data_IF_825733599597
#
_entry.id   IF_825733599597
#
_cell.length_a   1.000
_cell.length_b   1.000
_cell.length_c   1.000
_cell.angle_alpha   90.00
_cell.angle_beta   90.00
_cell.angle_gamma   90.00
#
_symmetry.space_group_name_H-M   'P 1'
#
loop_
_entity.id
_entity.type
_entity.pdbx_description
1 polymer ?
#
# COMPACT_ATOMS: atom_id res chain seq x y z
N UNK A 1 32.65 -11.45 -26.56
CA UNK A 1 32.01 -12.07 -27.42
C UNK A 1 30.74 -12.12 -28.35
N UNK A 2 30.76 -12.95 -29.45
CA UNK A 2 29.35 -12.47 -30.16
C UNK A 2 28.13 -12.90 -30.07
N UNK A 3 27.09 -12.10 -29.59
CA UNK A 3 26.12 -12.42 -28.96
C UNK A 3 25.18 -13.58 -30.48
N UNK A 4 25.34 -13.39 -31.61
CA UNK A 4 24.57 -13.91 -32.65
C UNK A 4 25.82 -14.45 -33.80
N UNK A 5 25.03 -16.27 -34.07
CA UNK A 5 25.89 -17.11 -34.53
C UNK A 5 25.16 -17.15 -35.54
N UNK A 6 23.78 -16.49 -36.17
CA UNK A 6 23.27 -17.12 -37.60
C UNK A 6 22.88 -19.08 -38.05
N UNK A 7 23.23 -19.50 -36.70
CA UNK A 7 22.83 -21.11 -37.18
C UNK A 7 21.30 -21.14 -36.68
N UNK A 8 21.09 -20.65 -36.58
CA UNK A 8 19.18 -20.57 -36.18
C UNK A 8 18.34 -19.45 -37.61
N UNK A 9 19.30 -19.29 -38.40
CA UNK A 9 18.34 -18.27 -39.33
C UNK A 9 17.29 -19.08 -40.13
N UNK A 10 17.94 -20.47 -40.80
CA UNK A 10 16.78 -21.36 -41.31
C UNK A 10 15.90 -21.98 -40.35
N UNK A 11 15.06 -21.17 -39.05
CA UNK A 11 14.78 -21.57 -38.16
C UNK A 11 14.55 -23.19 -37.55
N UNK A 12 15.89 -23.36 -37.21
CA UNK A 12 16.05 -24.32 -36.46
C UNK A 12 17.43 -23.80 -35.40
N UNK A 13 17.12 -24.96 -33.85
CA UNK A 13 17.85 -24.61 -32.74
C UNK A 13 18.84 -25.96 -32.70
N UNK A 14 19.98 -25.71 -31.83
CA UNK A 14 20.61 -26.90 -31.23
C UNK A 14 19.72 -26.75 -29.45
N UNK A 15 19.52 -28.08 -29.03
CA UNK A 15 18.93 -28.33 -27.74
C UNK A 15 20.32 -28.83 -27.15
N UNK A 16 20.32 -28.73 -25.47
CA UNK A 16 21.56 -28.39 -24.99
C UNK A 16 22.46 -29.85 -25.61
N UNK A 17 21.58 -30.94 -25.80
CA UNK A 17 21.92 -32.25 -25.95
C UNK A 17 22.62 -32.57 -27.01
N UNK A 18 22.64 -31.07 -28.25
CA UNK A 18 23.07 -31.13 -29.16
C UNK A 18 22.09 -31.64 -30.67
N UNK A 19 21.10 -32.47 -30.15
CA UNK A 19 20.75 -32.45 -31.20
C UNK A 19 19.76 -31.20 -31.64
N UNK A 20 19.90 -31.02 -33.35
CA UNK A 20 19.01 -29.42 -33.95
C UNK A 20 17.53 -30.05 -33.93
N UNK A 21 16.68 -29.11 -33.56
CA UNK A 21 14.99 -29.03 -33.90
C UNK A 21 14.58 -28.02 -34.28
N UNK A 22 12.86 -27.59 -34.48
CA UNK A 22 12.71 -26.60 -35.24
C UNK A 22 12.68 -26.13 -33.65
N UNK A 23 12.71 -24.71 -34.13
CA UNK A 23 12.20 -24.04 -33.00
C UNK A 23 10.82 -23.54 -32.53
N UNK A 24 9.83 -24.38 -33.37
CA UNK A 24 8.47 -24.87 -33.15
C UNK A 24 8.43 -26.08 -31.96
N UNK A 25 9.37 -26.99 -32.11
CA UNK A 25 9.43 -27.80 -31.19
C UNK A 25 8.82 -27.68 -30.04
N UNK A 26 7.95 -28.65 -29.47
CA UNK A 26 7.39 -28.40 -28.02
C UNK A 26 8.09 -27.98 -27.03
N UNK A 27 8.93 -28.73 -27.23
CA UNK A 27 10.83 -28.61 -26.14
C UNK A 27 11.26 -27.19 -25.87
N UNK A 28 11.50 -26.74 -27.54
CA UNK A 28 11.64 -25.45 -27.23
C UNK A 28 10.45 -24.10 -26.78
N UNK A 29 8.88 -24.60 -27.22
CA UNK A 29 7.85 -23.57 -26.77
C UNK A 29 8.06 -24.13 -25.61
N UNK A 30 8.12 -24.90 -24.79
CA UNK A 30 8.18 -24.98 -23.10
C UNK A 30 9.14 -24.54 -22.75
N UNK A 31 9.97 -24.30 -22.50
CA UNK A 31 11.52 -23.57 -22.25
C UNK A 31 11.29 -21.97 -22.29
N UNK A 32 10.60 -21.95 -24.03
CA UNK A 32 10.58 -20.74 -24.23
C UNK A 32 9.54 -19.63 -23.69
N UNK A 33 8.37 -20.51 -23.17
CA UNK A 33 7.52 -19.68 -22.45
C UNK A 33 7.63 -19.53 -21.09
N UNK A 34 9.10 -20.38 -20.21
CA UNK A 34 9.05 -20.58 -18.97
C UNK A 34 10.49 -18.88 -19.27
N UNK A 35 11.08 -18.73 -20.06
CA UNK A 35 11.59 -17.81 -20.08
C UNK A 35 10.65 -16.20 -20.19
N UNK A 36 9.37 -16.25 -21.22
CA UNK A 36 8.75 -15.11 -21.11
C UNK A 36 7.93 -15.04 -19.52
N UNK A 37 7.96 -16.30 -18.64
CA UNK A 37 7.26 -15.84 -17.75
C UNK A 37 8.57 -15.44 -16.70
N UNK A 38 9.62 -15.99 -16.78
CA UNK A 38 10.97 -15.02 -15.95
C UNK A 38 11.04 -13.75 -16.11
N UNK A 39 10.52 -13.15 -17.25
CA UNK A 39 10.92 -12.12 -17.95
C UNK A 39 10.31 -11.19 -17.01
N UNK A 40 8.43 -11.41 -17.65
CA UNK A 40 7.39 -11.24 -16.34
C UNK A 40 7.42 -11.04 -15.01
N UNK A 41 8.39 -12.08 -14.35
CA UNK A 41 8.45 -11.82 -13.14
C UNK A 41 9.59 -10.74 -12.52
N UNK A 42 10.69 -10.45 -13.53
CA UNK A 42 11.20 -9.15 -13.58
C UNK A 42 10.74 -8.14 -13.13
N UNK A 43 9.51 -7.34 -14.02
CA UNK A 43 8.59 -6.34 -14.35
C UNK A 43 7.89 -6.61 -12.72
N UNK A 44 7.12 -7.99 -12.39
CA UNK A 44 6.58 -7.65 -10.96
C UNK A 44 7.89 -7.14 -9.90
N UNK A 45 8.44 -7.98 -9.91
CA UNK A 45 9.69 -7.76 -8.79
C UNK A 45 9.98 -6.21 -8.58
N UNK A 46 10.31 -5.28 -9.83
CA UNK A 46 10.40 -4.04 -9.56
C UNK A 46 9.24 -2.77 -9.25
N UNK A 47 8.08 -3.85 -9.25
CA UNK A 47 6.91 -2.79 -9.03
C UNK A 47 6.21 -3.36 -7.71
N UNK A 48 6.83 -4.84 -6.75
CA UNK A 48 6.72 -5.09 -5.38
C UNK A 48 6.94 -4.21 -4.89
N UNK A 49 6.01 -3.73 -3.80
CA UNK A 49 6.56 -2.58 -2.54
C UNK A 49 7.09 -2.99 -1.55
N UNK A 50 6.04 -5.16 -1.02
CA UNK A 50 6.48 -5.60 -0.25
C UNK A 50 7.88 -6.43 -0.72
N UNK A 51 8.95 -5.60 0.25
CA UNK A 51 10.85 -6.98 0.37
C UNK A 51 10.93 -8.11 -0.06
N UNK A 52 9.36 -8.98 0.92
CA UNK A 52 9.96 -10.07 1.39
C UNK A 52 8.74 -10.83 -0.57
N UNK A 53 8.26 -10.01 -0.84
CA UNK A 53 7.18 -10.38 -2.05
C UNK A 53 8.88 -10.27 -3.14
N UNK A 54 9.20 -9.29 -3.32
CA UNK A 54 10.36 -9.12 -4.22
C UNK A 54 11.37 -10.33 -3.91
N UNK A 55 11.69 -10.58 -2.82
CA UNK A 55 12.82 -11.31 -2.34
C UNK A 55 12.34 -13.18 -2.72
N UNK A 56 10.85 -13.46 -2.82
CA UNK A 56 10.08 -14.45 -3.09
C UNK A 56 10.32 -14.57 -4.50
N UNK A 57 10.11 -13.43 -4.87
CA UNK A 57 9.97 -13.69 -6.87
C UNK A 57 11.04 -13.74 -7.81
N UNK A 58 12.38 -13.37 -7.03
CA UNK A 58 13.77 -13.34 -7.46
C UNK A 58 13.81 -14.61 -7.04
N UNK A 59 13.91 -15.41 -5.95
CA UNK A 59 14.12 -16.88 -5.81
C UNK A 59 13.28 -17.85 -6.88
N UNK A 60 12.20 -17.28 -6.82
CA UNK A 60 11.34 -18.37 -8.31
C UNK A 60 11.75 -17.92 -9.47
N UNK A 61 12.42 -16.71 -9.80
CA UNK A 61 13.05 -16.51 -11.13
C UNK A 61 14.39 -17.06 -11.45
N UNK A 62 14.84 -17.84 -10.24
CA UNK A 62 16.13 -18.58 -10.21
C UNK A 62 15.60 -19.93 -10.50
N UNK A 63 14.47 -20.22 -9.63
CA UNK A 63 14.11 -21.81 -9.63
C UNK A 63 13.31 -22.09 -11.44
N UNK A 64 13.08 -20.88 -12.26
CA UNK A 64 12.40 -21.09 -13.17
C UNK A 64 13.40 -21.27 -14.18
N UNK A 65 14.83 -20.39 -13.88
CA UNK A 65 15.90 -20.83 -14.74
C UNK A 65 16.58 -22.20 -14.44
N UNK A 66 16.63 -22.84 -13.25
CA UNK A 66 16.87 -24.84 -13.38
C UNK A 66 15.94 -25.56 -14.26
N UNK A 67 14.57 -24.52 -13.52
CA UNK A 67 13.24 -25.68 -14.68
C UNK A 67 13.67 -25.73 -15.90
N UNK A 68 13.83 -24.41 -16.89
CA UNK A 68 14.23 -24.72 -18.00
C UNK A 68 15.57 -24.93 -18.25
N UNK A 69 16.89 -25.21 -17.22
CA UNK A 69 17.69 -26.29 -17.91
C UNK A 69 17.33 -27.44 -17.70
N UNK A 70 16.37 -28.08 -16.91
CA UNK A 70 16.23 -29.51 -16.85
C UNK A 70 15.12 -29.51 -18.17
N UNK A 71 14.49 -29.26 -18.59
CA UNK A 71 13.67 -29.19 -20.23
C UNK A 71 14.87 -29.00 -21.01
N UNK A 72 15.62 -28.54 -21.28
CA UNK A 72 16.52 -28.19 -21.96
C UNK A 72 17.38 -29.37 -22.44
N UNK A 73 17.76 -30.46 -21.18
CA UNK A 73 18.67 -31.54 -21.20
C UNK A 73 17.61 -32.71 -21.50
N UNK A 74 18.38 -33.29 -21.92
CA UNK A 74 17.58 -35.21 -22.05
C UNK A 74 17.89 -36.05 -20.56
N UNK A 75 18.29 -35.30 -19.35
CA UNK A 75 18.79 -36.11 -18.36
C UNK A 75 17.54 -36.43 -17.53
N UNK A 76 16.80 -37.75 -17.77
CA UNK A 76 15.83 -38.15 -17.17
C UNK A 76 16.14 -38.41 -15.37
N UNK A 77 17.25 -37.94 -15.13
CA UNK A 77 17.44 -38.24 -13.38
C UNK A 77 18.64 -36.63 -13.09
N UNK A 78 17.90 -35.93 -11.91
CA UNK A 78 18.86 -35.07 -11.25
C UNK A 78 20.43 -35.53 -11.08
N UNK A 79 21.12 -34.52 -11.35
CA UNK A 79 22.89 -34.84 -10.91
C UNK A 79 23.09 -33.87 -9.70
N UNK A 80 23.69 -34.51 -8.68
CA UNK A 80 24.40 -33.86 -7.48
C UNK A 80 24.93 -32.07 -8.37
N UNK A 81 25.69 -31.92 -9.44
CA UNK A 81 26.30 -30.80 -9.53
C UNK A 81 25.29 -29.37 -10.58
N UNK A 82 24.01 -30.02 -10.77
CA UNK A 82 22.74 -29.16 -10.96
C UNK A 82 21.65 -28.77 -10.03
N UNK A 83 20.95 -27.70 -9.47
CA UNK A 83 19.66 -27.49 -8.89
C UNK A 83 18.47 -27.71 -9.28
N UNK A 84 17.52 -27.96 -8.67
CA UNK A 84 16.34 -28.35 -9.62
C UNK A 84 15.42 -28.64 -8.82
N UNK A 85 14.08 -28.33 -9.10
CA UNK A 85 12.64 -28.29 -8.26
C UNK A 85 12.68 -29.01 -7.76
N UNK A 86 12.35 -29.22 -6.28
CA UNK A 86 12.23 -30.54 -5.47
C UNK A 86 10.89 -30.04 -4.74
N UNK A 87 10.30 -31.14 -3.77
CA UNK A 87 9.17 -30.74 -2.78
C UNK A 87 9.09 -29.34 -2.12
N UNK A 88 10.34 -29.03 -1.82
CA UNK A 88 10.70 -28.15 -0.94
C UNK A 88 10.18 -26.56 -1.75
N UNK A 89 10.36 -26.40 -2.66
CA UNK A 89 10.29 -25.08 -3.65
C UNK A 89 9.11 -25.07 -3.66
N UNK A 90 7.84 -26.16 -3.58
CA UNK A 90 6.70 -26.24 -3.67
C UNK A 90 6.14 -25.89 -2.52
N UNK A 91 6.24 -26.32 -0.97
CA UNK A 91 6.36 -26.17 -0.30
C UNK A 91 6.39 -24.73 0.55
N UNK A 92 7.49 -24.06 -0.14
CA UNK A 92 7.59 -22.84 -0.24
C UNK A 92 7.02 -21.97 -0.57
N UNK A 93 6.21 -22.52 -1.73
CA UNK A 93 4.82 -21.56 -2.87
C UNK A 93 3.61 -21.82 -1.87
N UNK A 94 3.45 -22.62 -1.05
CA UNK A 94 1.98 -22.95 -0.44
C UNK A 94 2.23 -22.15 0.62
N UNK A 95 3.33 -22.08 1.61
CA UNK A 95 3.50 -20.83 2.62
C UNK A 95 3.28 -19.52 2.41
N UNK A 96 3.93 -19.77 0.99
CA UNK A 96 3.62 -18.15 0.65
C UNK A 96 2.22 -17.88 0.29
N UNK A 97 1.35 -18.58 -0.15
CA UNK A 97 0.06 -18.24 -0.57
C UNK A 97 -0.62 -17.77 0.81
N UNK A 98 -0.11 -19.13 2.03
CA UNK A 98 -0.76 -19.04 2.83
C UNK A 98 -0.90 -17.78 3.79
N UNK A 99 0.86 -17.18 3.62
CA UNK A 99 0.65 -15.55 4.20
C UNK A 99 0.22 -14.54 3.67
N UNK A 100 -0.11 -14.85 2.24
CA UNK A 100 -0.29 -13.44 1.61
C UNK A 100 -2.20 -13.47 1.58
N UNK A 101 -2.62 -14.74 1.66
CA UNK A 101 -3.92 -14.86 1.92
C UNK A 101 -4.72 -14.73 3.35
N UNK A 102 -3.69 -14.78 4.33
CA UNK A 102 -4.24 -14.22 5.51
C UNK A 102 -4.70 -13.41 6.16
N UNK A 103 -4.03 -12.09 5.51
CA UNK A 103 -4.45 -10.60 5.39
C UNK A 103 -5.11 -9.75 4.52
N UNK A 104 -5.63 -10.91 3.54
CA UNK A 104 -6.54 -10.60 2.97
C UNK A 104 -7.67 -10.88 3.01
N UNK A 105 -9.02 -10.03 2.89
CA UNK A 105 -10.60 -10.42 3.06
C UNK A 105 -10.55 -11.20 2.23
N UNK A 106 -11.40 -12.56 2.67
CA UNK A 106 -11.94 -13.35 1.66
C UNK A 106 -12.78 -13.18 0.79
N UNK A 107 -12.99 -13.62 -0.22
CA UNK A 107 -13.75 -13.34 -1.42
C UNK A 107 -14.32 -14.35 -2.02
N UNK A 108 -15.48 -14.29 -2.29
CA UNK A 108 -16.24 -14.88 -2.79
C UNK A 108 -17.18 -15.28 -4.49
N UNK A 109 -16.37 -14.42 -4.88
CA UNK A 109 -16.87 -13.65 -6.53
C UNK A 109 -15.29 -13.89 -7.29
N UNK A 110 -15.22 -13.67 -8.90
CA UNK A 110 -14.51 -13.66 -9.54
C UNK A 110 -13.81 -11.73 -9.13
N UNK A 111 -12.95 -11.83 -9.15
CA UNK A 111 -12.49 -10.16 -9.47
C UNK A 111 -11.66 -10.34 -10.65
N UNK A 112 -11.82 -8.63 -10.74
CA UNK A 112 -11.04 -8.04 -12.22
C UNK A 112 -9.35 -8.22 -11.63
N UNK A 113 -8.52 -8.47 -12.55
CA UNK A 113 -7.17 -8.36 -12.12
C UNK A 113 -6.25 -7.09 -11.91
N UNK A 114 -5.94 -6.92 -10.92
CA UNK A 114 -5.24 -5.73 -10.67
C UNK A 114 -5.85 -4.54 -10.07
N UNK A 115 -5.76 -3.89 -9.15
CA UNK A 115 -6.30 -2.80 -8.73
C UNK A 115 -4.78 -1.42 -8.33
N UNK A 116 -3.74 -2.07 -8.31
CA UNK A 116 -2.37 -1.14 -8.45
C UNK A 116 -1.15 -2.37 -9.67
N UNK A 117 -0.38 -0.90 -9.92
CA UNK A 117 0.64 -1.47 -11.14
C UNK A 117 0.96 -2.62 -10.50
N UNK A 118 1.96 -3.05 -9.17
CA UNK A 118 2.23 -4.36 -8.83
C UNK A 118 1.54 -5.72 -8.99
N UNK A 119 0.22 -5.45 -8.27
CA UNK A 119 -0.58 -6.73 -8.58
C UNK A 119 -1.15 -6.98 -10.11
N UNK A 120 -1.11 -6.10 -10.79
CA UNK A 120 -1.42 -6.01 -12.34
C UNK A 120 -0.76 -6.73 -13.19
N UNK A 121 0.66 -6.43 -12.72
CA UNK A 121 2.14 -7.24 -13.28
C UNK A 121 1.99 -8.74 -12.91
N UNK A 122 1.61 -8.82 -11.64
CA UNK A 122 1.96 -10.59 -10.96
C UNK A 122 0.39 -11.12 -11.25
N UNK A 123 -0.73 -10.54 -12.27
CA UNK A 123 -1.92 -11.21 -12.79
C UNK A 123 -1.74 -11.10 -13.80
N UNK A 124 -0.88 -10.63 -14.68
CA UNK A 124 -0.12 -10.95 -15.93
C UNK A 124 0.88 -12.05 -15.60
N UNK A 125 1.11 -11.95 -15.21
CA UNK A 125 2.62 -13.00 -14.87
C UNK A 125 2.20 -14.76 -14.18
N UNK A 126 0.54 -14.91 -13.79
CA UNK A 126 -0.04 -15.73 -13.67
C UNK A 126 -0.58 -16.40 -14.86
N UNK A 127 -1.13 -15.12 -15.82
CA UNK A 127 -1.53 -16.27 -17.00
C UNK A 127 -0.49 -16.61 -18.28
N UNK A 128 0.77 -16.39 -17.99
CA UNK A 128 1.96 -16.94 -18.22
C UNK A 128 2.35 -17.85 -17.93
N UNK A 129 2.02 -18.04 -16.13
CA UNK A 129 2.29 -19.43 -16.02
C UNK A 129 1.52 -20.59 -15.80
N UNK A 130 0.30 -20.17 -16.27
CA UNK A 130 -0.64 -21.08 -17.02
C UNK A 130 -0.73 -21.28 -18.35
N UNK A 131 0.20 -20.71 -19.32
CA UNK A 131 0.50 -21.00 -20.67
C UNK A 131 1.82 -21.64 -20.38
N UNK A 132 2.58 -22.05 -20.10
CA UNK A 132 3.50 -22.35 -19.40
C UNK A 132 3.01 -24.05 -19.30
N UNK A 133 2.39 -23.68 -18.10
CA UNK A 133 1.55 -25.26 -17.99
C UNK A 133 1.04 -25.95 -18.81
N UNK A 134 0.22 -24.85 -19.75
CA UNK A 134 0.00 -26.44 -21.46
C UNK A 134 0.71 -26.72 -21.84
N UNK A 135 2.32 -25.60 -21.88
CA UNK A 135 3.07 -26.36 -23.11
C UNK A 135 3.87 -27.11 -22.41
N UNK A 136 3.60 -27.48 -21.11
CA UNK A 136 4.41 -28.50 -20.11
C UNK A 136 3.62 -29.74 -20.29
N UNK A 137 2.15 -29.86 -19.93
CA UNK A 137 1.37 -30.91 -20.63
C UNK A 137 1.53 -31.35 -21.89
N UNK A 138 1.40 -30.56 -23.22
CA UNK A 138 1.90 -30.61 -24.33
C UNK A 138 3.05 -31.26 -24.41
N UNK A 139 3.80 -31.26 -24.07
CA UNK A 139 5.08 -31.74 -24.07
C UNK A 139 5.44 -33.21 -23.49
N UNK A 140 4.57 -33.06 -22.22
CA UNK A 140 4.14 -34.53 -21.43
C UNK A 140 3.89 -35.24 -22.43
N UNK A 141 3.03 -35.78 -23.60
CA UNK A 141 2.82 -36.50 -24.04
C UNK A 141 3.57 -37.21 -25.10
N UNK A 142 4.84 -36.04 -25.26
CA UNK A 142 5.89 -36.87 -26.05
C UNK A 142 7.35 -37.51 -25.35
N UNK A 143 7.40 -36.50 -24.32
CA UNK A 143 8.99 -37.10 -23.59
C UNK A 143 8.45 -37.19 -21.70
N UNK A 144 9.17 -37.84 -21.02
CA UNK A 144 8.98 -37.99 -19.84
C UNK A 144 9.01 -36.86 -18.69
N UNK A 145 8.72 -35.98 -18.33
CA UNK A 145 8.53 -34.55 -17.80
C UNK A 145 8.23 -34.99 -16.24
N UNK A 146 9.33 -34.52 -15.09
CA UNK A 146 8.95 -34.72 -13.89
C UNK A 146 7.75 -34.29 -13.45
N UNK A 147 7.14 -35.02 -12.58
CA UNK A 147 5.59 -34.60 -11.76
C UNK A 147 6.29 -33.74 -11.33
N UNK A 148 6.97 -33.43 -10.49
CA UNK A 148 7.59 -32.48 -9.75
C UNK A 148 7.38 -30.81 -10.38
N UNK A 149 7.73 -30.96 -11.68
CA UNK A 149 7.60 -29.48 -12.62
C UNK A 149 6.14 -29.34 -12.96
N UNK A 150 5.42 -30.01 -13.03
CA UNK A 150 3.82 -30.19 -13.24
C UNK A 150 3.33 -29.60 -12.36
N UNK A 151 3.78 -30.19 -10.60
CA UNK A 151 3.26 -29.46 -9.34
C UNK A 151 3.55 -28.05 -8.99
N UNK A 152 4.58 -28.21 -9.64
CA UNK A 152 5.41 -26.41 -9.56
C UNK A 152 4.53 -25.36 -10.38
N UNK A 153 4.49 -25.85 -11.52
CA UNK A 153 4.25 -24.55 -12.41
C UNK A 153 2.74 -24.36 -11.95
N UNK A 154 1.85 -25.23 -11.71
CA UNK A 154 0.48 -24.95 -11.60
C UNK A 154 0.41 -24.39 -9.75
N UNK A 155 0.91 -24.44 -9.18
CA UNK A 155 1.12 -23.97 -7.82
C UNK A 155 1.82 -22.56 -7.60
N UNK A 156 2.92 -22.41 -8.69
CA UNK A 156 2.96 -20.80 -9.12
C UNK A 156 1.69 -20.34 -9.73
N UNK A 157 0.79 -20.64 -10.84
CA UNK A 157 0.17 -19.70 -10.93
C UNK A 157 -0.68 -18.96 -9.40
N UNK A 158 -1.16 -20.04 -8.24
CA UNK A 158 -2.15 -20.07 -7.40
C UNK A 158 -1.08 -18.24 -6.59
N UNK A 159 0.04 -19.19 -6.33
CA UNK A 159 1.04 -18.24 -5.91
C UNK A 159 1.05 -16.64 -6.26
N UNK A 160 1.32 -16.68 -7.75
CA UNK A 160 1.22 -15.29 -7.89
C UNK A 160 0.00 -14.65 -7.75
N UNK A 161 -1.50 -15.36 -7.93
CA UNK A 161 -2.68 -14.78 -7.80
C UNK A 161 -2.73 -14.40 -6.13
N UNK A 162 -2.06 -15.15 -5.54
CA UNK A 162 -2.19 -14.86 -3.77
C UNK A 162 -1.33 -13.91 -3.46
N UNK A 163 0.08 -13.49 -4.42
CA UNK A 163 0.66 -12.29 -4.34
C UNK A 163 0.04 -11.15 -4.70
N UNK A 164 -0.71 -11.07 -5.92
CA UNK A 164 -1.48 -10.12 -6.37
C UNK A 164 -2.69 -9.45 -5.56
N UNK A 165 -3.47 -10.55 -4.72
CA UNK A 165 -4.65 -10.02 -3.59
C UNK A 165 -3.66 -9.32 -2.59
N UNK A 166 -2.76 -9.35 -2.16
CA UNK A 166 -1.62 -9.23 -1.34
C UNK A 166 -1.46 -7.64 -1.24
N UNK A 167 -0.98 -7.63 -2.61
CA UNK A 167 -0.27 -6.12 -3.53
C UNK A 167 -1.61 -5.33 -3.71
N UNK A 168 -2.63 -5.66 -3.95
CA UNK A 168 -3.96 -4.85 -3.69
C UNK A 168 -4.17 -4.45 -2.76
N UNK A 169 -4.43 -5.33 -1.56
CA UNK A 169 -5.11 -4.84 -0.16
C UNK A 169 -4.12 -4.35 0.42
N UNK A 170 -2.73 -4.59 0.29
CA UNK A 170 -1.43 -3.22 0.94
C UNK A 170 -1.76 -2.15 0.36
N UNK A 171 -2.03 -1.56 -1.28
CA UNK A 171 -2.17 -1.18 -1.94
C UNK A 171 -3.23 -0.30 -1.13
N UNK A 172 -4.54 -0.31 -1.34
CA UNK A 172 -5.58 -0.04 -0.78
C UNK A 172 -5.72 0.15 0.65
N UNK A 173 -4.79 -0.43 1.26
CA UNK A 173 -4.61 -0.09 2.59
C UNK A 173 -3.80 1.31 3.17
N UNK A 174 -2.94 1.44 2.42
CA UNK A 174 -1.54 2.75 2.23
C UNK A 174 -2.50 3.96 1.52
N UNK A 175 -3.42 3.78 0.54
CA UNK A 175 -4.14 4.80 0.12
C UNK A 175 -5.24 5.27 1.32
N UNK A 176 -5.77 4.13 2.09
CA UNK A 176 -7.06 4.98 2.92
C UNK A 176 -5.89 5.88 4.00
N UNK A 177 -4.89 5.22 4.91
CA UNK A 177 -3.92 5.85 5.29
C UNK A 177 -3.79 6.97 5.01
N UNK A 178 -3.23 7.60 4.17
CA UNK A 178 -2.89 8.50 3.28
C UNK A 178 -3.87 9.32 3.08
N UNK A 179 -5.06 9.39 2.52
CA UNK A 179 -6.53 10.26 2.86
C UNK A 179 -6.86 10.22 4.15
N UNK A 180 -6.43 9.66 5.12
CA UNK A 180 -6.87 9.65 6.50
C UNK A 180 -5.83 10.91 6.82
N UNK A 181 -4.61 10.42 6.66
CA UNK A 181 -3.59 11.12 7.52
C UNK A 181 -3.93 12.26 6.69
N UNK A 182 -4.00 12.70 5.57
CA UNK A 182 -4.04 14.47 4.79
C UNK A 182 -5.62 14.92 5.59
N UNK A 183 -6.61 14.36 5.72
CA UNK A 183 -7.71 14.93 6.24
C UNK A 183 -7.62 15.31 7.80
N UNK A 184 -6.54 14.20 8.21
CA UNK A 184 -6.67 14.72 9.93
C UNK A 184 -5.27 15.97 9.85
N UNK A 185 -4.17 16.12 8.86
CA UNK A 185 -3.44 17.29 9.30
C UNK A 185 -4.04 18.64 8.26
N UNK A 186 -5.08 18.46 7.42
CA UNK A 186 -5.93 19.49 7.16
C UNK A 186 -6.83 20.39 8.41
N UNK A 187 -7.43 19.19 9.39
CA UNK A 187 -7.85 19.73 10.30
C UNK A 187 -7.33 20.20 11.62
N UNK A 188 -6.22 19.70 11.68
CA UNK A 188 -5.44 19.97 12.45
C UNK A 188 -4.22 20.96 12.49
N UNK A 189 -4.21 21.62 11.14
CA UNK A 189 -3.99 23.02 11.56
C UNK A 189 -4.26 24.07 12.14
N UNK A 190 -3.83 24.64 13.06
CA UNK A 190 -4.53 25.74 13.52
C UNK A 190 -4.81 26.39 12.52
N UNK A 191 -6.21 26.62 12.17
CA UNK A 191 -6.75 28.25 11.82
C UNK A 191 -6.24 29.48 11.92
N UNK A 192 -5.20 29.81 11.25
CA UNK A 192 -4.61 31.07 11.32
C UNK A 192 -5.39 32.26 11.59
N UNK A 193 -5.04 32.16 13.42
CA UNK A 193 -5.87 33.00 14.30
C UNK A 193 -5.82 34.55 13.16
N UNK A 194 -6.77 34.96 12.38
CA UNK A 194 -6.93 35.77 12.20
C UNK A 194 -6.30 36.87 13.31
N UNK A 195 -4.80 37.73 12.56
CA UNK A 195 -4.46 38.61 14.01
C UNK A 195 -5.25 39.52 13.73
N UNK A 196 -6.46 39.26 14.81
CA UNK A 196 -6.99 40.20 16.13
C UNK A 196 -5.80 41.11 15.86
N UNK A 197 -5.22 41.91 15.78
CA UNK A 197 -4.66 43.26 16.89
C UNK A 197 -5.45 43.11 17.63
N UNK A 198 -4.88 43.41 18.88
CA UNK A 198 -5.41 43.53 19.87
C UNK A 198 -6.24 45.00 19.89
N UNK A 199 -6.98 45.15 19.77
CA UNK A 199 -8.01 46.59 19.61
C UNK A 199 -7.56 46.96 21.34
N UNK A 200 -6.63 47.60 21.74
CA UNK A 200 -6.28 48.20 22.94
C UNK A 200 -7.72 49.28 22.87
N UNK A 201 -8.61 48.86 23.70
CA UNK A 201 -9.66 49.50 24.11
C UNK A 201 -9.38 50.50 24.48
N UNK A 202 -9.83 51.81 23.48
CA UNK A 202 -9.53 53.52 24.63
C UNK A 202 -9.96 53.82 25.73
N UNK A 203 -9.83 54.57 26.93
CA UNK A 203 -10.57 55.09 27.97
C UNK A 203 -12.24 55.57 27.30
N UNK A 204 -12.17 55.81 26.27
CA UNK A 204 -13.49 56.38 25.73
C UNK A 204 -14.27 55.17 25.65
N UNK A 205 -14.01 53.89 24.95
CA UNK A 205 -14.58 52.67 24.64
C UNK A 205 -15.11 52.35 25.92
N UNK A 206 -13.75 51.92 26.94
CA UNK A 206 -14.06 51.77 28.34
C UNK A 206 -15.58 52.17 28.79
N UNK A 207 -15.28 53.44 28.99
CA UNK A 207 -16.60 54.33 29.43
C UNK A 207 -17.57 54.31 28.84
N UNK A 208 -17.68 54.13 27.47
CA UNK A 208 -18.90 53.79 27.12
C UNK A 208 -19.78 52.26 26.85
N UNK A 209 -19.04 51.52 27.13
CA UNK A 209 -18.92 50.17 27.16
C UNK A 209 -19.97 49.71 28.87
N UNK A 210 -19.19 50.56 29.72
CA UNK A 210 -19.57 50.89 30.92
C UNK A 210 -20.96 51.08 31.42
N UNK A 211 -21.43 52.58 30.88
CA UNK A 211 -22.16 53.26 30.51
C UNK A 211 -23.47 52.50 29.84
N UNK A 212 -22.99 51.67 29.05
CA UNK A 212 -24.12 50.71 28.04
C UNK A 212 -24.80 49.87 29.05
N UNK A 213 -23.38 49.28 29.90
CA UNK A 213 -24.50 47.82 30.78
C UNK A 213 -24.87 48.65 32.01
N UNK A 214 -24.51 49.75 32.25
CA UNK A 214 -25.19 50.84 33.59
C UNK A 214 -26.54 50.67 33.05
N UNK A 215 -27.13 51.23 32.19
CA UNK A 215 -27.67 52.05 31.14
C UNK A 215 -28.85 50.58 31.38
N UNK A 216 -28.47 49.69 30.63
CA UNK A 216 -29.47 48.21 30.74
C UNK A 216 -29.56 47.38 31.62
N UNK A 217 -28.83 47.51 33.23
CA UNK A 217 -29.38 47.01 33.93
C UNK A 217 -30.13 47.50 34.93
N UNK A 218 -30.14 49.03 34.83
CA UNK A 218 -31.26 49.76 35.21
C UNK A 218 -32.13 49.32 34.86
N UNK A 219 -32.46 49.26 33.16
CA UNK A 219 -34.08 49.21 32.78
C UNK A 219 -34.55 47.75 32.98
N UNK A 220 -33.45 46.32 33.37
CA UNK A 220 -33.85 45.68 33.80
C UNK A 220 -33.99 45.46 35.06
N UNK A 221 -33.92 46.84 35.80
CA UNK A 221 -33.83 47.23 37.32
C UNK A 221 -33.07 45.61 38.46
N UNK A 222 -32.03 45.48 37.52
CA UNK A 222 -31.13 44.19 38.29
C UNK A 222 -29.47 45.49 38.76
N UNK A 223 -29.11 45.53 39.58
CA UNK A 223 -27.67 45.77 39.85
C UNK A 223 -26.87 45.00 39.56
N UNK A 224 -25.86 45.83 39.22
CA UNK A 224 -24.70 44.67 38.32
C UNK A 224 -23.11 45.13 39.21
N UNK A 225 -21.90 44.24 38.92
CA UNK A 225 -21.00 44.64 38.82
C UNK A 225 -20.25 44.58 37.13
N UNK A 226 -19.68 45.28 36.31
CA UNK A 226 -19.17 45.50 34.95
C UNK A 226 -17.65 45.49 35.65
N UNK A 227 -17.24 43.89 34.93
CA UNK A 227 -15.88 43.92 34.36
C UNK A 227 -15.28 43.98 33.27
N UNK A 228 -14.43 44.21 32.95
CA UNK A 228 -13.94 44.33 31.64
C UNK A 228 -12.18 44.30 31.50
N UNK A 229 -11.98 43.10 30.72
CA UNK A 229 -10.80 42.61 30.74
C UNK A 229 -10.24 42.81 29.05
N UNK A 230 -8.80 42.78 29.42
CA UNK A 230 -8.22 42.79 27.70
C UNK A 230 -7.96 41.59 27.30
N UNK A 231 -7.53 41.57 26.31
CA UNK A 231 -7.97 40.06 25.12
C UNK A 231 -6.37 39.27 26.35
N UNK A 232 -5.93 39.51 27.28
CA UNK A 232 -4.69 38.60 27.67
C UNK A 232 -5.52 38.39 29.38
N UNK A 233 -6.84 38.60 29.36
CA UNK A 233 -7.50 38.45 30.49
C UNK A 233 -6.93 39.73 31.62
N UNK A 234 -6.46 40.00 31.38
CA UNK A 234 -5.65 41.62 32.44
C UNK A 234 -7.10 42.83 32.60
N UNK A 235 -7.51 42.55 33.83
CA UNK A 235 -8.58 43.01 34.53
C UNK A 235 -8.04 44.97 34.01
N UNK A 236 -8.91 45.62 33.25
CA UNK A 236 -8.93 46.97 32.97
C UNK A 236 -9.73 48.19 33.49
N UNK A 237 -11.10 47.50 33.98
CA UNK A 237 -11.98 48.60 34.62
C UNK A 237 -12.87 47.87 35.15
N UNK A 238 -13.17 47.39 36.76
CA UNK A 238 -14.18 46.82 37.63
C UNK A 238 -15.05 47.80 37.26
N UNK A 239 -16.12 48.23 37.60
CA UNK A 239 -17.19 49.16 38.26
C UNK A 239 -19.05 48.42 38.72
N UNK A 240 -19.11 49.09 40.06
CA UNK A 240 -20.10 48.45 40.80
C UNK A 240 -21.29 49.24 41.01
N UNK A 241 -22.41 49.13 41.04
CA UNK A 241 -23.58 49.81 41.10
C UNK A 241 -23.57 50.16 42.50
N UNK A 242 -24.22 51.19 43.04
CA UNK A 242 -24.21 51.20 44.40
C UNK A 242 -25.13 50.01 45.28
N UNK A 243 -26.29 49.72 44.62
CA UNK A 243 -27.06 48.60 44.87
C UNK A 243 -26.78 47.48 44.77
N UNK A 244 -25.71 46.93 44.18
CA UNK A 244 -25.05 45.43 43.68
C UNK A 244 -24.02 45.19 45.29
N UNK A 245 -24.52 43.84 45.30
CA UNK A 245 -24.19 43.38 46.18
C UNK A 245 -22.51 42.87 46.34
N UNK A 246 -21.92 43.19 47.78
CA UNK A 246 -20.49 43.11 47.88
C UNK A 246 -19.65 42.73 47.55
N UNK A 247 -20.14 40.94 47.10
CA UNK A 247 -20.00 39.93 46.70
C UNK A 247 -19.17 39.77 45.27
N UNK A 248 -20.37 40.58 45.21
CA UNK A 248 -20.49 40.40 42.98
C UNK A 248 -19.33 41.29 42.50
N UNK A 249 -18.52 42.27 43.40
CA UNK A 249 -17.30 43.04 42.75
C UNK A 249 -16.00 42.04 43.11
N UNK A 250 -15.93 41.29 44.02
CA UNK A 250 -14.86 40.00 43.74
C UNK A 250 -15.32 38.69 42.68
N UNK A 251 -16.35 38.29 42.17
CA UNK A 251 -16.66 37.76 41.43
C UNK A 251 -16.99 37.91 39.82
N UNK A 252 -16.99 39.39 39.93
CA UNK A 252 -17.24 39.29 38.74
C UNK A 252 -15.69 39.59 37.53
N UNK A 253 -14.88 39.73 37.98
CA UNK A 253 -13.30 39.61 37.24
C UNK A 253 -13.28 38.28 37.19
N UNK A 254 -13.60 37.36 37.93
CA UNK A 254 -13.24 36.06 37.90
C UNK A 254 -13.93 35.71 36.82
N UNK A 255 -15.08 36.18 36.47
CA UNK A 255 -16.16 35.63 35.60
C UNK A 255 -15.58 36.04 34.28
N UNK A 256 -15.11 37.24 34.23
CA UNK A 256 -14.58 37.77 33.09
C UNK A 256 -13.60 36.96 32.35
N UNK A 257 -12.63 36.76 33.32
CA UNK A 257 -11.52 35.61 32.73
C UNK A 257 -11.41 34.35 32.26
N UNK A 258 -12.37 33.61 33.23
CA UNK A 258 -12.85 32.51 32.66
C UNK A 258 -13.31 32.09 31.10
N UNK A 259 -13.75 32.82 30.59
CA UNK A 259 -14.43 33.04 29.21
C UNK A 259 -13.27 32.50 28.04
N UNK A 260 -12.01 32.92 28.52
CA UNK A 260 -10.79 32.71 27.27
C UNK A 260 -10.35 31.09 26.92
N UNK A 261 -10.83 29.60 28.36
CA UNK A 261 -10.69 28.41 27.99
C UNK A 261 -11.70 27.47 27.57
N UNK A 262 -12.77 28.17 26.59
CA UNK A 262 -13.78 27.13 26.23
C UNK A 262 -13.88 27.77 24.35
#
# INVERSE_FOLDING_TARGET
MAIYTRTGDAGTTSLFTGQRVSKTHPRVEAYGTLDELNAALSLCACAAADENHRTLLEAIQQQLFWFSAELASDSEQPSPKQRYISSEEISALEAAIDRAMARVEPLHSFILPGRCEAASRLHFARTLARRAERRLVELATEVNVRQVLMRYINRLSDCLYALARAEDSDAHQANIIREVSKRYLAASQPTRSKETTPVALSFHDLHQLTRAAVERAQQLQVPVVVSIVDAHGTETVTWRMPDALLVSSELAPKKALDRQWQ
#
